data_IF_272115060812
#
_entry.id   IF_272115060812
#
_cell.length_a   1.000
_cell.length_b   1.000
_cell.length_c   1.000
_cell.angle_alpha   90.00
_cell.angle_beta   90.00
_cell.angle_gamma   90.00
#
_symmetry.space_group_name_H-M   'P 1'
#
loop_
_entity.id
_entity.type
_entity.pdbx_description
1 polymer ?
#
# COMPACT_ATOMS: atom_id res chain seq x y z
N UNK A 1 -4.16 4.28 1.14
CA UNK A 1 -4.28 3.97 -0.14
C UNK A 1 -5.17 3.06 -0.08
N UNK A 2 -4.96 1.77 0.15
CA UNK A 2 -6.21 0.59 0.07
C UNK A 2 -6.98 0.31 0.63
N UNK A 3 -7.42 1.26 2.08
CA UNK A 3 -8.66 1.58 2.67
C UNK A 3 -9.36 2.37 1.76
N UNK A 4 -8.92 3.77 1.03
CA UNK A 4 -9.88 4.59 0.32
C UNK A 4 -9.80 4.07 -0.99
N UNK A 5 -8.87 3.22 -1.53
CA UNK A 5 -9.13 2.30 -2.88
C UNK A 5 -10.05 0.94 -2.48
N UNK A 6 -10.59 1.46 -1.44
CA UNK A 6 -11.22 0.03 -0.89
C UNK A 6 -10.67 -1.28 -1.96
N UNK A 7 -9.39 -1.53 -1.97
CA UNK A 7 -8.70 -2.66 -2.30
C UNK A 7 -7.90 -3.64 -1.83
N UNK A 8 -7.90 -4.73 -1.21
CA UNK A 8 -7.33 -5.57 -0.77
C UNK A 8 -5.94 -5.88 -1.02
N UNK A 9 -5.14 -5.99 -0.05
CA UNK A 9 -3.63 -6.12 -0.29
C UNK A 9 -3.22 -7.85 0.31
N UNK A 10 -2.77 -8.25 -0.34
CA UNK A 10 -2.22 -9.84 -0.03
C UNK A 10 -0.95 -9.88 1.28
N UNK A 11 -1.57 -10.31 2.30
CA UNK A 11 -1.33 -10.33 3.58
C UNK A 11 0.01 -11.16 4.01
N UNK A 12 0.35 -11.98 2.62
CA UNK A 12 1.18 -13.03 2.89
C UNK A 12 2.87 -11.77 2.50
N UNK A 13 2.90 -10.78 2.36
CA UNK A 13 4.20 -9.64 1.95
C UNK A 13 3.72 -8.85 3.14
N UNK A 14 5.45 -9.25 3.85
CA UNK A 14 5.76 -8.06 5.07
C UNK A 14 6.40 -6.74 3.76
N UNK A 15 6.08 -5.93 4.87
CA UNK A 15 6.70 -4.39 4.37
C UNK A 15 7.80 -3.79 5.57
N UNK A 16 8.73 -3.00 4.92
CA UNK A 16 9.85 -2.29 6.13
C UNK A 16 10.15 -1.32 5.18
N UNK A 17 10.59 -0.19 5.37
CA UNK A 17 10.41 1.37 5.15
C UNK A 17 9.96 2.43 5.99
N UNK A 18 10.89 3.61 5.52
CA UNK A 18 10.69 4.96 5.84
C UNK A 18 9.84 5.68 4.15
N UNK A 19 9.30 6.69 4.13
CA UNK A 19 8.77 7.04 3.42
C UNK A 19 9.15 9.34 3.68
N UNK A 20 9.54 9.61 2.67
CA UNK A 20 9.34 10.54 2.35
C UNK A 20 8.20 11.46 1.70
N UNK A 21 7.89 12.82 2.20
CA UNK A 21 6.97 13.57 1.94
C UNK A 21 6.81 13.58 0.15
N UNK A 22 7.62 13.24 -0.73
CA UNK A 22 7.40 12.97 -2.00
C UNK A 22 7.30 11.61 -2.21
N UNK A 23 6.78 10.58 -1.71
CA UNK A 23 7.08 9.06 -1.86
C UNK A 23 8.10 8.46 -1.75
N UNK A 24 9.48 9.23 -1.72
CA UNK A 24 10.69 8.30 -1.79
C UNK A 24 10.74 7.37 -0.56
N UNK A 25 11.20 5.95 -1.08
CA UNK A 25 11.49 5.38 -0.23
C UNK A 25 13.05 5.74 0.43
N UNK A 26 12.87 5.39 1.84
CA UNK A 26 14.53 5.72 2.84
C UNK A 26 14.68 4.44 3.45
N UNK A 27 16.07 4.12 3.54
CA UNK A 27 16.65 3.17 4.28
C UNK A 27 16.19 3.03 5.88
N UNK A 28 16.26 1.56 6.31
CA UNK A 28 15.41 1.69 7.54
C UNK A 28 16.84 0.40 8.09
N UNK A 29 16.94 0.41 9.87
CA UNK A 29 17.46 -0.50 10.30
C UNK A 29 17.25 -1.87 10.55
N UNK A 30 18.03 -2.60 10.43
CA UNK A 30 17.78 -4.29 10.69
C UNK A 30 17.00 -4.80 9.74
N UNK A 31 17.08 -4.48 8.44
CA UNK A 31 16.32 -4.77 7.73
C UNK A 31 16.12 -6.64 7.57
N UNK A 32 18.09 -7.03 7.18
CA UNK A 32 18.57 -8.34 7.10
C UNK A 32 17.29 -9.40 8.32
N UNK A 33 17.50 -9.02 9.94
CA UNK A 33 17.01 -9.48 11.06
C UNK A 33 14.97 -9.64 10.45
N UNK A 34 14.65 -8.59 9.94
CA UNK A 34 13.07 -8.22 10.02
C UNK A 34 12.66 -9.33 8.33
N UNK A 35 13.42 -9.47 7.46
CA UNK A 35 13.32 -10.31 6.03
C UNK A 35 13.13 -11.84 6.76
N UNK A 36 14.53 -11.79 8.15
CA UNK A 36 14.74 -13.48 8.18
C UNK A 36 13.40 -13.77 8.94
N UNK A 37 13.40 -12.97 10.49
CA UNK A 37 11.94 -13.05 10.77
C UNK A 37 10.80 -13.19 10.16
N UNK A 38 10.15 -12.69 9.38
CA UNK A 38 9.15 -12.90 8.64
C UNK A 38 9.10 -14.14 7.89
N UNK A 39 10.21 -14.77 7.11
CA UNK A 39 10.61 -15.80 6.42
C UNK A 39 10.20 -17.19 7.51
N UNK A 40 10.56 -16.80 8.99
CA UNK A 40 10.71 -18.39 9.97
C UNK A 40 9.09 -18.26 10.25
N UNK A 41 8.53 -17.23 10.32
CA UNK A 41 6.96 -17.14 10.45
C UNK A 41 6.60 -17.97 9.15
N UNK A 42 6.77 -16.97 7.72
CA UNK A 42 6.32 -17.73 6.73
C UNK A 42 6.41 -19.34 6.30
N UNK A 43 8.22 -20.25 6.81
CA UNK A 43 8.19 -20.65 6.93
C UNK A 43 7.43 -22.11 7.97
N UNK A 44 7.18 -21.77 8.98
CA UNK A 44 6.57 -22.38 9.86
C UNK A 44 5.37 -22.57 9.76
N UNK A 45 4.80 -21.52 8.94
CA UNK A 45 3.25 -21.52 8.64
C UNK A 45 2.96 -22.26 7.53
N UNK A 46 3.81 -22.97 6.70
CA UNK A 46 4.02 -23.39 5.53
C UNK A 46 4.74 -22.61 3.93
N UNK A 47 5.49 -22.31 3.25
CA UNK A 47 6.32 -21.33 2.17
C UNK A 47 5.05 -22.00 1.08
N UNK A 48 4.08 -20.96 0.60
CA UNK A 48 3.15 -20.83 -0.37
C UNK A 48 3.81 -20.50 -1.65
N UNK A 49 4.63 -20.29 -1.95
CA UNK A 49 5.65 -19.31 -3.30
C UNK A 49 5.57 -17.78 -3.33
N UNK A 50 4.37 -17.20 -2.72
CA UNK A 50 3.49 -16.12 -2.94
C UNK A 50 4.37 -14.95 -2.02
N UNK A 51 4.74 -15.40 -0.91
CA UNK A 51 5.24 -14.74 0.12
C UNK A 51 6.32 -14.20 0.33
N UNK A 52 6.80 -12.96 0.87
CA UNK A 52 7.97 -12.22 0.44
C UNK A 52 8.06 -10.76 1.81
N UNK A 53 8.85 -10.35 1.48
CA UNK A 53 9.52 -8.85 1.88
C UNK A 53 9.55 -7.51 1.69
N UNK A 54 8.82 -6.81 1.01
CA UNK A 54 9.02 -5.46 0.30
C UNK A 54 10.26 -4.79 1.46
N UNK A 55 11.39 -4.56 0.68
CA UNK A 55 12.46 -3.59 1.62
C UNK A 55 13.00 -2.33 0.82
N UNK A 56 13.60 -1.45 1.36
CA UNK A 56 14.28 -0.27 0.56
C UNK A 56 15.36 -0.72 -0.33
N UNK A 57 15.43 0.03 -1.72
CA UNK A 57 16.37 -0.74 -2.73
C UNK A 57 17.63 0.24 -2.37
N UNK A 58 17.73 1.33 -1.42
CA UNK A 58 19.02 1.32 -0.35
C UNK A 58 19.30 0.43 0.80
N UNK A 59 18.95 -0.04 1.11
CA UNK A 59 19.04 -1.37 2.12
C UNK A 59 19.88 -2.79 1.57
N UNK A 60 19.71 -3.09 -0.13
CA UNK A 60 20.28 -3.67 -1.15
C UNK A 60 21.49 -4.02 -0.67
N UNK A 61 22.76 -3.24 -0.49
CA UNK A 61 23.74 -3.39 -0.37
C UNK A 61 24.12 -3.91 1.52
N UNK A 62 22.90 -3.29 2.15
CA UNK A 62 23.19 -4.33 3.49
C UNK A 62 22.71 -5.60 3.75
N UNK A 63 22.41 -5.98 2.69
CA UNK A 63 21.71 -7.60 3.14
C UNK A 63 22.31 -8.38 3.11
N UNK A 64 22.78 -9.49 4.21
CA UNK A 64 23.39 -10.61 4.49
C UNK A 64 22.42 -11.36 5.12
N UNK A 65 22.04 -12.06 4.27
CA UNK A 65 20.77 -12.81 4.25
C UNK A 65 21.53 -14.52 5.16
N UNK A 66 20.55 -15.56 6.50
CA UNK A 66 20.97 -16.70 5.80
C UNK A 66 20.93 -17.27 4.38
N UNK A 67 21.91 -18.65 4.64
CA UNK A 67 21.50 -19.31 3.46
C UNK A 67 20.12 -20.37 3.08
N UNK A 68 19.50 -20.36 4.06
CA UNK A 68 17.87 -21.03 3.74
C UNK A 68 16.95 -19.99 3.42
N UNK A 69 17.47 -18.99 3.70
CA UNK A 69 16.48 -17.49 3.21
C UNK A 69 16.71 -17.41 1.36
N UNK A 70 18.02 -17.49 1.04
CA UNK A 70 18.84 -17.58 -0.43
C UNK A 70 18.36 -18.58 -1.05
N UNK A 71 18.12 -19.71 -0.88
CA UNK A 71 18.10 -21.04 -1.18
C UNK A 71 16.54 -20.67 -1.27
N UNK A 72 15.42 -20.47 -0.69
CA UNK A 72 13.86 -20.45 -0.94
C UNK A 72 13.31 -19.40 -2.11
N UNK A 73 14.43 -18.16 -1.89
CA UNK A 73 14.33 -17.77 -2.86
C UNK A 73 14.72 -17.90 -4.27
N UNK A 74 15.88 -18.41 -4.59
CA UNK A 74 16.56 -19.31 -5.80
C UNK A 74 15.22 -20.25 -6.11
N UNK A 75 14.64 -20.74 -5.54
CA UNK A 75 13.47 -22.01 -5.70
C UNK A 75 12.30 -21.38 -5.87
N UNK A 76 12.08 -19.81 -6.01
CA UNK A 76 11.07 -19.08 -6.42
C UNK A 76 9.90 -19.37 -5.10
N UNK A 77 10.45 -19.79 -4.18
CA UNK A 77 9.62 -20.50 -2.64
C UNK A 77 9.12 -18.86 -1.37
N UNK A 78 9.80 -17.76 -2.06
CA UNK A 78 9.86 -16.47 -1.10
C UNK A 78 10.65 -15.42 -2.08
N UNK A 79 9.80 -14.46 -1.63
CA UNK A 79 10.55 -13.33 -2.62
C UNK A 79 10.94 -11.63 -1.50
N UNK A 80 12.04 -11.35 -2.23
CA UNK A 80 12.23 -9.84 -1.64
C UNK A 80 12.33 -8.92 -2.65
N UNK A 81 11.65 -7.54 -2.53
CA UNK A 81 10.94 -6.56 -3.61
C UNK A 81 11.93 -5.62 -3.02
N UNK A 82 12.91 -5.02 -3.52
CA UNK A 82 13.30 -3.44 -3.36
C UNK A 82 12.79 -2.98 -3.99
N UNK A 83 12.12 -1.68 -3.13
CA UNK A 83 11.35 -0.58 -4.33
C UNK A 83 12.10 0.82 -3.18
N UNK A 84 12.09 1.84 -4.20
CA UNK A 84 11.98 3.35 -4.38
C UNK A 84 11.32 3.95 -4.06
N UNK A 85 9.67 3.79 -4.79
CA UNK A 85 9.00 4.92 -4.51
C UNK A 85 7.53 4.03 -3.62
N UNK A 86 6.45 4.65 -3.34
CA UNK A 86 5.21 4.09 -2.54
C UNK A 86 4.34 3.21 -3.68
N UNK A 87 4.49 3.96 -4.84
CA UNK A 87 3.62 3.15 -5.93
C UNK A 87 4.12 1.96 -6.01
N UNK A 88 5.34 1.86 -6.20
CA UNK A 88 5.77 0.44 -6.65
C UNK A 88 5.70 -0.63 -5.73
N UNK A 89 5.67 -0.77 -4.50
CA UNK A 89 5.11 -1.03 -3.16
C UNK A 89 3.72 -1.35 -2.81
N UNK A 90 2.90 -0.17 -3.36
CA UNK A 90 1.15 -0.86 -3.64
C UNK A 90 0.76 -1.64 -4.70
N UNK A 91 1.54 -1.56 -5.73
CA UNK A 91 1.34 -2.41 -6.93
C UNK A 91 1.35 -4.03 -6.20
N UNK A 92 2.77 -3.81 -5.85
CA UNK A 92 2.93 -5.37 -5.61
C UNK A 92 2.38 -5.68 -4.39
N UNK A 93 1.80 -4.93 -3.31
CA UNK A 93 0.59 -5.42 -2.28
C UNK A 93 -0.72 -5.75 -2.85
N UNK A 94 -0.97 -4.68 -3.94
CA UNK A 94 -2.60 -5.00 -3.98
C UNK A 94 -2.74 -5.74 -5.63
N UNK A 95 -1.75 -5.95 -6.36
CA UNK A 95 -1.74 -6.92 -7.88
C UNK A 95 -2.24 -5.72 -9.20
N UNK A 96 -2.54 -4.27 -8.47
CA UNK A 96 -3.30 -2.96 -9.41
C UNK A 96 -2.27 -2.14 -9.35
N UNK A 97 -1.98 -1.25 -10.73
CA UNK A 97 -1.26 -0.34 -11.08
C UNK A 97 -1.34 1.21 -10.18
N UNK A 98 -0.80 1.54 -9.84
CA UNK A 98 -0.58 2.65 -9.22
C UNK A 98 -1.19 4.09 -9.94
N UNK A 99 -1.10 4.02 -10.85
CA UNK A 99 -1.71 4.96 -12.54
C UNK A 99 -0.67 6.00 -11.79
N UNK A 100 -0.40 7.05 -13.11
CA UNK A 100 0.10 8.24 -13.25
C UNK A 100 -0.84 9.33 -13.29
N UNK A 101 -0.42 10.30 -12.94
CA UNK A 101 -1.24 11.95 -13.24
C UNK A 101 -1.60 11.71 -14.62
N UNK A 102 -2.73 12.38 -15.40
CA UNK A 102 -2.52 12.67 -16.70
C UNK A 102 -2.73 14.01 -16.95
N UNK A 103 -2.68 14.30 -18.29
CA UNK A 103 -2.35 16.48 -18.39
C UNK A 103 -4.57 16.75 -18.06
N UNK A 104 -4.71 15.65 -17.68
CA UNK A 104 -6.11 16.27 -17.93
C UNK A 104 -6.51 16.60 -16.11
N UNK A 105 -5.54 15.99 -15.33
CA UNK A 105 -5.66 16.09 -13.99
C UNK A 105 -6.38 14.66 -13.58
N UNK A 106 -6.41 14.00 -14.51
CA UNK A 106 -7.29 12.40 -13.96
C UNK A 106 -6.15 11.06 -13.89
N UNK A 107 -6.39 10.08 -13.35
CA UNK A 107 -5.51 9.17 -13.11
C UNK A 107 -6.09 7.57 -14.16
N UNK A 108 -5.88 7.12 -15.14
CA UNK A 108 -5.82 5.69 -15.70
C UNK A 108 -7.12 4.97 -14.95
N UNK A 109 -8.32 4.21 -15.74
CA UNK A 109 -9.30 4.04 -15.43
C UNK A 109 -8.74 2.56 -14.94
N UNK A 110 -9.53 2.00 -13.54
CA UNK A 110 -8.82 0.76 -13.09
C UNK A 110 -7.60 0.91 -11.55
N UNK A 111 -7.30 1.69 -12.42
CA UNK A 111 -5.75 1.97 -11.48
C UNK A 111 -6.29 2.49 -9.73
N UNK A 112 -5.10 2.55 -8.86
CA UNK A 112 -5.33 2.38 -7.78
C UNK A 112 -5.73 3.76 -7.31
N UNK A 113 -4.79 4.92 -7.71
CA UNK A 113 -5.34 5.96 -7.91
C UNK A 113 -6.46 6.95 -8.49
N UNK A 114 -7.04 6.22 -9.52
CA UNK A 114 -8.17 6.60 -10.13
C UNK A 114 -9.42 6.08 -9.11
N UNK A 115 -9.29 5.22 -7.93
CA UNK A 115 -10.18 4.71 -7.34
C UNK A 115 -10.02 5.42 -5.81
N UNK A 116 -8.87 5.55 -5.25
CA UNK A 116 -8.84 6.90 -4.52
C UNK A 116 -9.08 8.11 -4.79
N UNK A 117 -9.39 8.56 -5.75
CA UNK A 117 -9.80 10.18 -6.45
C UNK A 117 -11.15 9.96 -6.51
N UNK A 118 -12.23 9.00 -6.72
CA UNK A 118 -13.23 8.62 -7.28
C UNK A 118 -13.86 8.91 -5.54
N UNK A 119 -13.13 8.02 -4.58
CA UNK A 119 -13.51 7.81 -3.31
C UNK A 119 -13.53 9.38 -2.26
N UNK A 120 -11.98 10.23 -2.70
CA UNK A 120 -12.38 11.51 -2.19
C UNK A 120 -13.46 12.82 -3.05
N UNK A 121 -14.07 12.07 -4.05
CA UNK A 121 -15.19 12.44 -4.37
C UNK A 121 -16.32 12.25 -3.96
N UNK A 122 -16.38 10.85 -3.45
CA UNK A 122 -17.41 10.27 -2.42
C UNK A 122 -17.69 11.37 -1.34
N UNK A 123 -16.60 11.19 -1.03
CA UNK A 123 -16.44 11.90 0.64
C UNK A 123 -17.13 13.40 0.66
N UNK A 124 -16.05 14.16 -0.54
CA UNK A 124 -16.38 15.62 -0.85
C UNK A 124 -18.15 15.99 -0.99
N UNK A 125 -18.96 15.00 -1.65
CA UNK A 125 -20.39 15.11 -1.92
C UNK A 125 -20.86 14.43 -0.36
N UNK A 126 -20.94 14.18 -0.01
CA UNK A 126 -20.97 13.52 1.81
C UNK A 126 -20.85 14.80 2.61
N UNK A 127 -19.48 15.43 2.46
CA UNK A 127 -19.41 16.66 3.41
C UNK A 127 -20.47 17.78 3.02
N UNK A 128 -20.67 17.79 1.75
CA UNK A 128 -21.29 18.81 1.34
C UNK A 128 -22.99 18.76 1.61
N UNK A 129 -23.19 17.85 1.53
CA UNK A 129 -24.72 17.39 2.44
C UNK A 129 -25.15 17.65 3.64
N UNK A 130 -24.19 17.13 4.23
CA UNK A 130 -24.67 17.59 5.68
C UNK A 130 -24.10 19.36 6.26
N UNK A 131 -23.43 19.85 5.56
CA UNK A 131 -23.26 21.43 5.72
C UNK A 131 -24.26 22.04 5.06
N UNK A 132 -25.57 21.63 4.32
CA UNK A 132 -26.51 21.44 3.58
C UNK A 132 -27.86 21.86 4.31
N UNK A 133 -27.67 20.34 5.10
CA UNK A 133 -28.43 19.73 6.60
C UNK A 133 -28.67 20.88 7.32
N UNK A 134 -27.05 21.04 7.69
CA UNK A 134 -27.10 22.01 8.94
C UNK A 134 -27.37 23.49 9.14
N UNK A 135 -27.85 24.09 7.74
CA UNK A 135 -28.05 25.26 7.14
C UNK A 135 -29.36 25.60 6.60
N UNK A 136 -30.34 24.58 6.63
CA UNK A 136 -31.81 24.67 6.97
C UNK A 136 -32.36 24.44 7.83
N UNK A 137 -32.45 25.26 9.12
CA UNK A 137 -33.18 25.31 10.07
C UNK A 137 -34.67 24.74 9.95
N UNK A 138 -35.45 23.71 10.92
CA UNK A 138 -37.03 23.74 10.47
C UNK A 138 -38.03 24.81 10.69
N UNK A 139 -37.91 24.72 9.22
CA UNK A 139 -39.48 25.57 9.23
C UNK A 139 -40.25 23.95 9.43
N UNK A 140 -40.84 24.38 10.12
CA UNK A 140 -42.38 23.84 10.85
C UNK A 140 -42.95 24.55 12.19
N UNK A 141 -43.29 25.17 12.13
CA UNK A 141 -44.24 25.19 13.36
C UNK A 141 -44.84 26.76 13.16
N UNK A 142 -45.26 27.71 12.23
CA UNK A 142 -46.41 28.36 12.15
C UNK A 142 -48.08 27.64 12.08
N UNK A 143 -48.34 27.46 12.75
CA UNK A 143 -50.10 27.73 12.98
C UNK A 143 -50.65 27.61 14.62
N UNK A 144 -50.80 28.46 15.03
CA UNK A 144 -51.65 28.54 16.25
C UNK A 144 -52.30 30.17 16.37
#
# INVERSE_FOLDING_TARGET
LSALARTPIYQGIAVTGSVSQKGEIQAVGGVTRKVEAFFDICKHQGLNGRQGVIIPEKNVRNLMLKQDVIDSVKAGQFHIWPISTVEQGIEILTGTAAGELQSDGTYPEGTLFSKVDERFLEIAEIVKKFAKEEEEPEKSGEDE
#
